data_IF_071965714140
#
_entry.id   IF_071965714140
#
_cell.length_a   1.000
_cell.length_b   1.000
_cell.length_c   1.000
_cell.angle_alpha   90.00
_cell.angle_beta   90.00
_cell.angle_gamma   90.00
#
_symmetry.space_group_name_H-M   'P 1'
#
loop_
_entity.id
_entity.type
_entity.pdbx_description
1 polymer ?
#
# COMPACT_ATOMS: atom_id res chain seq x y z
N UNK A 1 -7.65 -9.94 19.88
CA UNK A 1 -6.76 -8.63 19.65
C UNK A 1 -5.85 -9.47 18.38
N UNK A 2 -5.62 -8.93 17.12
CA UNK A 2 -4.68 -9.24 16.26
C UNK A 2 -3.46 -8.65 16.92
N UNK A 3 -2.02 -9.40 17.24
CA UNK A 3 -0.83 -8.74 17.21
C UNK A 3 -0.72 -7.23 16.74
N UNK A 4 -0.57 -6.52 17.44
CA UNK A 4 -0.53 -5.16 16.82
C UNK A 4 0.89 -5.39 16.17
N UNK A 5 0.34 -5.19 14.82
CA UNK A 5 1.44 -5.00 13.43
C UNK A 5 3.13 -4.21 14.14
N UNK A 6 4.09 -4.81 13.88
CA UNK A 6 5.17 -4.04 14.07
C UNK A 6 5.18 -2.81 12.91
N UNK A 7 5.22 -1.49 13.90
CA UNK A 7 5.25 -0.68 13.24
C UNK A 7 7.00 -0.28 13.01
N UNK A 8 7.05 -0.13 12.03
CA UNK A 8 8.50 0.05 10.98
C UNK A 8 8.44 1.75 11.04
N UNK A 9 8.54 3.00 11.88
CA UNK A 9 8.42 3.97 11.39
C UNK A 9 7.12 4.48 11.11
N UNK A 10 6.13 3.86 11.36
CA UNK A 10 4.78 4.41 10.62
C UNK A 10 4.26 4.06 9.93
N UNK A 11 4.89 2.79 9.21
CA UNK A 11 4.32 1.69 8.00
C UNK A 11 3.64 0.51 7.99
N UNK A 12 2.48 0.18 7.70
CA UNK A 12 2.26 -1.50 8.07
C UNK A 12 2.48 -1.87 6.81
N UNK A 13 3.64 -3.07 6.65
CA UNK A 13 3.73 -3.69 5.91
C UNK A 13 2.51 -4.58 6.08
N UNK A 14 2.16 -4.64 4.42
CA UNK A 14 0.81 -6.04 4.29
C UNK A 14 1.55 -7.15 2.91
N UNK A 15 1.66 -8.13 3.31
CA UNK A 15 2.51 -8.80 2.52
C UNK A 15 0.76 -9.98 2.10
N UNK A 16 0.68 -9.48 0.57
CA UNK A 16 -0.26 -10.50 0.17
C UNK A 16 0.03 -11.86 -0.89
N UNK A 17 1.29 -12.01 -0.61
CA UNK A 17 1.82 -13.06 -1.75
C UNK A 17 2.05 -14.24 -0.58
N UNK A 18 2.39 -14.37 0.88
CA UNK A 18 2.21 -15.15 1.75
C UNK A 18 1.52 -16.33 0.97
N UNK A 19 1.80 -17.23 0.81
CA UNK A 19 0.83 -18.79 0.84
C UNK A 19 0.44 -18.76 -0.24
N UNK A 20 0.76 -18.14 -1.39
CA UNK A 20 0.69 -18.00 -2.82
C UNK A 20 -1.11 -17.70 -2.67
N UNK A 21 -1.79 -17.17 -2.09
CA UNK A 21 -3.42 -16.95 -2.34
C UNK A 21 -3.60 -16.72 -3.94
N UNK A 22 -5.49 -16.75 -4.13
CA UNK A 22 -5.48 -16.87 -5.32
C UNK A 22 -6.63 -15.46 -4.96
N UNK A 23 -6.92 -15.03 -6.16
CA UNK A 23 -6.98 -13.68 -5.70
C UNK A 23 -8.25 -12.72 -4.91
N UNK A 24 -9.25 -13.44 -4.50
CA UNK A 24 -10.33 -13.62 -3.66
C UNK A 24 -9.99 -13.76 -2.24
N UNK A 25 -8.55 -14.64 -2.13
CA UNK A 25 -8.00 -14.34 -0.97
C UNK A 25 -7.21 -13.43 -0.12
N UNK A 26 -6.32 -12.89 -1.44
CA UNK A 26 -5.53 -11.79 -1.10
C UNK A 26 -6.83 -10.26 -1.33
N UNK A 27 -8.08 -10.06 -2.18
CA UNK A 27 -8.53 -8.87 -1.64
C UNK A 27 -9.10 -8.82 -0.16
N UNK A 28 -9.64 -10.18 0.29
CA UNK A 28 -10.08 -10.60 1.75
C UNK A 28 -9.09 -10.36 2.57
N UNK A 29 -8.09 -10.79 2.27
CA UNK A 29 -7.14 -10.21 3.06
C UNK A 29 -6.87 -8.54 3.61
N UNK A 30 -6.58 -7.86 2.32
CA UNK A 30 -6.30 -6.71 1.72
C UNK A 30 -7.47 -5.81 2.45
N UNK A 31 -9.15 -5.84 2.45
CA UNK A 31 -9.96 -5.46 2.91
C UNK A 31 -9.87 -5.49 4.70
N UNK A 32 -10.15 -6.96 4.74
CA UNK A 32 -9.94 -6.82 6.65
C UNK A 32 -8.81 -6.12 7.25
N UNK A 33 -7.77 -5.93 6.79
CA UNK A 33 -6.58 -5.45 6.96
C UNK A 33 -6.41 -4.02 7.41
N UNK A 34 -7.07 -3.42 6.08
CA UNK A 34 -7.34 -2.33 6.28
C UNK A 34 -8.58 -1.89 6.77
N UNK A 35 -9.87 -2.40 7.03
CA UNK A 35 -11.01 -2.33 7.99
C UNK A 35 -10.34 -2.01 9.41
N UNK A 36 -9.22 -3.44 10.35
CA UNK A 36 -8.63 -3.20 11.30
C UNK A 36 -7.76 -2.11 11.51
N UNK A 37 -6.91 -1.89 10.47
CA UNK A 37 -5.78 -0.40 10.77
C UNK A 37 -6.55 0.87 10.82
N UNK A 38 -8.14 0.73 10.11
CA UNK A 38 -8.74 2.11 10.49
C UNK A 38 -9.08 2.47 11.81
N UNK A 39 -8.81 1.36 13.06
CA UNK A 39 -9.09 1.75 14.21
C UNK A 39 -7.40 2.45 15.35
N UNK A 40 -6.67 2.08 14.23
CA UNK A 40 -5.55 2.27 14.50
C UNK A 40 -4.73 3.61 14.59
N UNK A 41 -3.45 4.20 14.84
CA UNK A 41 -3.00 4.93 14.52
C UNK A 41 -2.21 5.32 13.57
N UNK A 42 -2.08 3.44 12.73
CA UNK A 42 -1.11 3.92 11.63
C UNK A 42 -1.83 4.46 10.59
N UNK A 43 -0.89 5.30 9.80
CA UNK A 43 -1.71 6.18 8.26
C UNK A 43 -0.85 5.49 7.15
N UNK A 44 -0.03 4.44 7.15
CA UNK A 44 0.62 4.05 5.48
C UNK A 44 0.50 2.51 5.78
N UNK A 45 0.40 2.10 4.56
CA UNK A 45 -0.02 0.43 4.59
C UNK A 45 1.12 0.50 2.98
N UNK A 46 2.11 -0.21 3.25
CA UNK A 46 3.02 -0.94 2.06
C UNK A 46 2.53 -2.26 1.69
N UNK A 47 1.73 -2.09 0.83
CA UNK A 47 1.14 -3.37 0.08
C UNK A 47 2.26 -4.37 -1.07
N UNK A 48 2.49 -5.42 -0.08
CA UNK A 48 3.49 -6.09 -1.36
C UNK A 48 2.52 -7.37 -2.20
N UNK A 49 2.60 -6.87 -3.35
CA UNK A 49 1.41 -7.79 -4.47
C UNK A 49 2.00 -8.72 -5.18
N UNK A 50 3.30 -8.70 -5.53
CA UNK A 50 4.18 -8.99 -6.75
C UNK A 50 3.80 -7.98 -7.66
N UNK A 51 4.37 -8.74 -8.89
CA UNK A 51 4.37 -7.93 -9.92
C UNK A 51 4.31 -8.83 -11.29
N UNK A 52 4.11 -10.19 -11.22
CA UNK A 52 3.56 -11.47 -12.13
C UNK A 52 4.86 -11.86 -12.88
N UNK A 53 5.66 -11.98 -12.12
CA UNK A 53 6.92 -12.89 -12.98
C UNK A 53 6.24 -14.15 -13.23
N UNK A 54 5.59 -14.81 -11.89
CA UNK A 54 5.26 -16.10 -11.85
C UNK A 54 3.86 -16.55 -12.42
N UNK A 55 3.16 -15.24 -12.96
CA UNK A 55 1.54 -15.52 -13.41
C UNK A 55 0.87 -14.85 -12.64
N UNK A 56 0.92 -15.32 -11.24
CA UNK A 56 -0.48 -15.48 -10.29
C UNK A 56 -0.13 -13.51 -9.70
N UNK A 57 1.15 -13.34 -9.60
CA UNK A 57 1.64 -11.68 -8.73
C UNK A 57 0.52 -10.40 -9.22
N UNK A 58 0.88 -10.53 -10.70
CA UNK A 58 0.03 -9.46 -11.77
C UNK A 58 -1.29 -9.50 -11.61
N UNK A 59 -2.29 -10.91 -11.21
CA UNK A 59 -3.78 -10.27 -11.27
C UNK A 59 -3.91 -9.80 -9.62
N UNK A 60 -3.03 -10.32 -9.00
CA UNK A 60 -3.43 -9.73 -7.44
C UNK A 60 -3.10 -8.45 -7.59
N UNK A 61 -2.56 -7.63 -8.18
CA UNK A 61 -1.41 -6.12 -8.79
C UNK A 61 -2.93 -5.71 -8.98
N UNK A 62 -3.37 -6.19 -10.19
CA UNK A 62 -4.31 -5.90 -11.04
C UNK A 62 -5.55 -5.63 -9.89
N UNK A 63 -5.96 -6.97 -9.46
CA UNK A 63 -6.73 -6.71 -8.55
C UNK A 63 -7.43 -5.33 -7.40
N UNK A 64 -5.69 -5.89 -6.45
CA UNK A 64 -5.61 -5.01 -5.48
C UNK A 64 -5.96 -3.15 -6.00
N UNK A 65 -4.93 -2.97 -7.24
CA UNK A 65 -5.40 -1.35 -8.10
C UNK A 65 -6.25 -1.20 -8.33
N UNK A 66 -7.60 -1.79 -8.58
CA UNK A 66 -8.81 -1.75 -9.23
C UNK A 66 -9.51 -1.32 -7.96
N UNK A 67 -9.24 -2.44 -6.64
CA UNK A 67 -9.88 -1.66 -5.10
C UNK A 67 -9.60 -0.79 -4.91
N UNK A 68 -8.19 -0.59 -4.85
CA UNK A 68 -7.80 1.17 -4.98
C UNK A 68 -8.08 2.32 -5.37
N UNK A 69 -8.72 2.17 -6.84
CA UNK A 69 -9.58 3.01 -7.15
C UNK A 69 -10.96 3.40 -6.88
N UNK A 70 -11.59 2.86 -6.55
CA UNK A 70 -12.80 2.51 -5.46
C UNK A 70 -12.64 3.05 -4.34
N UNK A 71 -12.31 2.77 -3.39
CA UNK A 71 -11.39 3.13 -2.28
C UNK A 71 -11.04 4.29 -1.84
N UNK A 72 -10.06 4.98 -3.13
CA UNK A 72 -9.76 6.12 -3.19
C UNK A 72 -11.15 7.16 -3.67
N UNK A 73 -11.97 6.59 -4.74
CA UNK A 73 -13.30 7.71 -4.84
C UNK A 73 -14.46 7.19 -3.96
N UNK A 74 -14.86 6.66 -3.28
CA UNK A 74 -15.68 6.30 -2.17
C UNK A 74 -15.24 6.49 -0.50
N UNK A 75 -13.55 7.42 -0.38
CA UNK A 75 -12.73 8.35 0.45
C UNK A 75 -12.62 6.81 1.88
N UNK A 76 -12.66 5.66 1.13
CA UNK A 76 -12.04 4.53 2.57
C UNK A 76 -10.91 4.83 2.82
N UNK A 77 -10.22 5.42 1.63
CA UNK A 77 -8.50 5.47 1.99
C UNK A 77 -8.37 6.86 1.34
N UNK A 78 -7.40 7.40 1.69
CA UNK A 78 -6.65 8.95 1.25
C UNK A 78 -6.58 9.21 -0.19
N UNK A 79 -5.25 7.91 -0.68
CA UNK A 79 -4.32 7.82 -1.74
C UNK A 79 -3.54 6.87 -1.81
N UNK A 80 -3.04 6.46 -2.93
CA UNK A 80 -2.23 5.23 -3.13
C UNK A 80 -1.24 5.61 -4.28
N UNK A 81 -0.06 5.36 -4.16
CA UNK A 81 1.22 5.24 -4.78
C UNK A 81 1.33 4.06 -5.26
N UNK A 82 1.51 3.95 -6.69
CA UNK A 82 2.39 2.98 -7.27
C UNK A 82 3.66 2.77 -7.18
N UNK A 83 4.08 1.63 -6.44
CA UNK A 83 6.03 1.70 -5.90
C UNK A 83 6.87 2.05 -7.32
N UNK A 84 6.13 1.49 -8.73
CA UNK A 84 7.03 2.14 -9.89
C UNK A 84 7.41 3.35 -10.10
N UNK A 85 6.09 4.07 -9.70
CA UNK A 85 6.22 5.76 -9.69
C UNK A 85 7.21 6.23 -8.95
N UNK A 86 7.32 5.52 -7.61
CA UNK A 86 7.77 5.98 -6.67
C UNK A 86 9.34 6.55 -6.91
N UNK A 87 9.33 7.41 -7.87
CA UNK A 87 11.14 7.67 -8.20
C UNK A 87 10.98 9.14 -8.47
N UNK A 88 12.27 9.79 -8.23
CA UNK A 88 12.47 10.94 -7.98
C UNK A 88 11.99 12.13 -9.22
N UNK A 89 12.12 11.21 -10.51
CA UNK A 89 11.65 12.03 -11.54
C UNK A 89 9.96 12.20 -11.87
N UNK A 90 9.41 11.29 -11.19
CA UNK A 90 7.67 11.19 -11.79
C UNK A 90 6.87 11.78 -10.27
N UNK A 91 5.61 12.06 -11.01
CA UNK A 91 4.63 13.20 -10.99
C UNK A 91 4.32 12.50 -9.22
N UNK A 92 4.25 11.25 -9.49
CA UNK A 92 3.19 10.41 -8.34
C UNK A 92 4.32 10.94 -7.21
N UNK A 93 5.98 10.81 -6.84
CA UNK A 93 6.40 11.07 -6.24
C UNK A 93 6.64 12.02 -5.73
N UNK A 94 6.81 13.01 -6.25
CA UNK A 94 6.61 14.81 -6.04
C UNK A 94 5.38 14.89 -5.26
N UNK A 95 3.93 14.41 -5.53
CA UNK A 95 2.97 14.54 -4.63
C UNK A 95 3.00 13.99 -3.91
N UNK A 96 3.59 12.97 -3.40
CA UNK A 96 3.34 12.32 -1.91
C UNK A 96 4.50 12.92 -1.14
N UNK A 97 5.55 13.65 -1.46
CA UNK A 97 6.61 13.97 -0.76
C UNK A 97 6.12 15.66 -0.47
N UNK A 98 5.25 15.96 -1.57
CA UNK A 98 4.14 17.49 -1.63
C UNK A 98 2.86 17.12 0.01
N UNK A 99 2.22 16.19 0.00
CA UNK A 99 1.13 16.18 0.89
C UNK A 99 1.35 15.43 2.09
N UNK A 100 2.63 14.47 2.18
CA UNK A 100 2.82 14.00 2.83
C UNK A 100 4.13 13.85 3.13
N UNK A 101 4.99 15.35 3.77
CA UNK A 101 6.44 15.57 3.46
C UNK A 101 7.21 14.29 4.65
N UNK A 102 6.75 13.81 5.71
CA UNK A 102 6.89 13.23 6.51
C UNK A 102 6.85 11.36 5.69
N UNK A 103 6.56 11.52 4.82
CA UNK A 103 6.26 9.83 4.38
C UNK A 103 7.80 9.36 3.57
N UNK A 104 8.54 10.63 3.10
CA UNK A 104 9.73 10.69 2.44
C UNK A 104 10.61 10.36 3.32
N UNK A 105 10.82 10.82 4.81
CA UNK A 105 11.29 9.80 5.48
C UNK A 105 11.38 8.31 5.96
N UNK A 106 10.38 7.63 5.98
CA UNK A 106 10.23 6.11 6.07
C UNK A 106 10.08 5.15 4.58
N UNK A 107 10.75 5.98 3.40
CA UNK A 107 10.39 5.17 2.29
C UNK A 107 11.80 4.48 2.65
N UNK A 108 11.73 3.29 2.42
CA UNK A 108 13.27 2.77 2.34
C UNK A 108 13.45 2.27 0.67
N UNK A 109 14.79 1.80 0.45
CA UNK A 109 15.41 1.77 -0.78
C UNK A 109 14.18 0.54 -1.61
N UNK A 110 14.00 -0.02 -0.96
CA UNK A 110 13.50 -1.34 -1.44
C UNK A 110 11.84 -1.16 -2.17
N UNK A 111 11.44 -0.04 -1.84
CA UNK A 111 10.08 0.61 -2.05
C UNK A 111 10.13 1.42 -3.60
N UNK A 112 11.49 2.32 -3.64
CA UNK A 112 11.45 3.11 -4.75
C UNK A 112 11.38 2.35 -6.27
N UNK A 113 10.34 2.57 -7.15
CA UNK A 113 10.39 1.78 -8.07
C UNK A 113 10.01 0.91 -8.55
N UNK A 114 9.61 0.49 -7.20
CA UNK A 114 9.25 -1.25 -7.32
C UNK A 114 8.27 -1.73 -7.55
N UNK A 115 7.98 -2.51 -9.01
CA UNK A 115 6.26 -2.52 -8.95
C UNK A 115 5.80 -3.85 -8.23
N UNK A 116 6.04 -4.22 -7.60
CA UNK A 116 5.65 -5.17 -6.53
C UNK A 116 4.91 -4.76 -5.29
N UNK A 117 5.17 -3.45 -5.17
CA UNK A 117 4.33 -2.65 -4.11
C UNK A 117 3.72 -1.89 -4.73
N UNK A 118 2.32 -1.37 -3.78
CA UNK A 118 1.85 -0.23 -3.63
C UNK A 118 1.85 0.02 -2.63
N UNK A 119 1.94 1.97 -2.52
CA UNK A 119 1.74 2.52 -0.96
C UNK A 119 0.75 2.88 -0.69
N UNK A 120 -0.15 2.18 0.92
CA UNK A 120 -1.49 3.13 0.81
C UNK A 120 -1.70 4.06 1.39
N UNK A 121 -2.13 5.76 1.42
CA UNK A 121 -2.19 6.03 2.40
C UNK A 121 -3.72 6.22 2.94
N UNK A 122 -3.82 5.70 4.57
CA UNK A 122 -5.19 5.76 4.52
C UNK A 122 -5.77 6.89 5.65
N UNK A 123 -5.07 7.94 5.48
CA UNK A 123 -5.19 8.83 6.30
C UNK A 123 -4.37 10.06 5.98
N UNK A 124 -4.75 10.90 5.74
CA UNK A 124 -3.92 12.46 5.83
C UNK A 124 -3.33 12.43 7.33
N UNK A 125 -1.78 12.71 6.48
CA UNK A 125 -1.01 13.12 7.41
C UNK A 125 -1.33 14.83 7.70
N UNK A 126 -1.72 14.76 9.50
CA UNK A 126 -1.69 15.94 9.89
C UNK A 126 -0.34 16.48 10.62
N UNK A 127 0.24 17.49 10.46
CA UNK A 127 1.74 17.69 10.73
C UNK A 127 1.76 18.76 12.40
#
# INVERSE_FOLDING_TARGET
MPAVPKKVAGIFTLNLEEKLPTVDQALEKFDHTLSELSETAIKVVKVIHGYGSGGKGGRIKEAIRQELIYQRRTHIIHSYYAGEDLLPGKEAYQELNKQNPTIKNILTKDMLGNPGITLVILKRSYI
#
